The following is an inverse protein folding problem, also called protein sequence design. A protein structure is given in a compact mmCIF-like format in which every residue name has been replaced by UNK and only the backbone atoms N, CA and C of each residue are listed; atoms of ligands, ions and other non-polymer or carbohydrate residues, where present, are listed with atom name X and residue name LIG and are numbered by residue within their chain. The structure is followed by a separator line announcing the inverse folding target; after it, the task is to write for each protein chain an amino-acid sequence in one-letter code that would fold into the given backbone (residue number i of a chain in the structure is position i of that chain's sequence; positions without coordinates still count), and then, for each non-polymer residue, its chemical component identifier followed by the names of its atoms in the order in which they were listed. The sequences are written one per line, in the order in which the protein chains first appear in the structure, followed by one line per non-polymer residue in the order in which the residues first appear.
data_IF_447954818213
#
_entry.id   IF_447954818213
#
_cell.length_a   1.000
_cell.length_b   1.000
_cell.length_c   1.000
_cell.angle_alpha   90.00
_cell.angle_beta   90.00
_cell.angle_gamma   90.00
#
_symmetry.space_group_name_H-M   'P 1'
#
loop_
_entity.id
_entity.type
_entity.pdbx_description
1 polymer ?
#
# COMPACT_ATOMS: atom_id res chain seq x y z
N UNK A 1 -13.71 -8.36 13.41
CA UNK A 1 -13.04 -9.33 12.72
C UNK A 1 -13.95 -10.33 11.81
N UNK A 2 -13.52 -10.20 10.39
CA UNK A 2 -15.05 -10.48 9.23
C UNK A 2 -14.99 -12.16 9.44
N UNK A 3 -16.21 -12.61 9.14
CA UNK A 3 -16.90 -14.11 9.84
C UNK A 3 -15.94 -15.02 8.50
N UNK A 4 -15.58 -14.33 7.31
CA UNK A 4 -14.80 -14.86 6.24
C UNK A 4 -13.74 -14.29 6.07
N UNK A 5 -12.94 -14.16 6.51
CA UNK A 5 -11.77 -13.24 5.79
C UNK A 5 -11.12 -13.32 4.63
N UNK A 6 -10.72 -14.62 3.96
CA UNK A 6 -10.63 -14.52 2.72
C UNK A 6 -11.00 -14.40 1.78
N UNK A 7 -12.60 -14.74 1.46
CA UNK A 7 -13.67 -14.20 0.83
C UNK A 7 -14.21 -12.61 0.63
N UNK A 8 -14.56 -12.51 1.61
CA UNK A 8 -14.56 -10.76 2.36
C UNK A 8 -13.29 -9.86 1.97
N UNK A 9 -12.02 -10.10 1.68
CA UNK A 9 -10.88 -9.30 1.70
C UNK A 9 -10.52 -9.40 0.08
N UNK A 10 -11.16 -10.65 -0.67
CA UNK A 10 -10.60 -10.75 -2.33
C UNK A 10 -11.76 -9.55 -2.61
N UNK A 11 -13.24 -9.71 -2.41
CA UNK A 11 -14.08 -9.23 -3.01
C UNK A 11 -14.36 -7.81 -2.46
N UNK A 12 -13.77 -7.44 -1.54
CA UNK A 12 -13.43 -6.05 -1.13
C UNK A 12 -12.64 -5.06 -2.23
N UNK A 13 -11.42 -5.62 -2.07
CA UNK A 13 -10.17 -5.41 -2.88
C UNK A 13 -10.51 -5.35 -4.29
N UNK A 14 -11.57 -6.22 -5.02
CA UNK A 14 -11.94 -6.21 -6.01
C UNK A 14 -12.68 -5.39 -6.60
N UNK A 15 -13.96 -5.13 -5.68
CA UNK A 15 -14.94 -3.97 -5.69
C UNK A 15 -14.26 -2.43 -5.66
N UNK A 16 -13.40 -2.46 -4.89
CA UNK A 16 -12.75 -1.05 -4.58
C UNK A 16 -11.64 -0.85 -5.82
N UNK A 17 -11.36 -1.73 -6.15
CA UNK A 17 -10.31 -0.98 -7.51
C UNK A 17 -11.38 -1.14 -8.26
N UNK A 18 -12.42 -1.44 -8.53
CA UNK A 18 -13.50 -1.44 -10.25
C UNK A 18 -14.25 -0.11 -9.73
N UNK A 19 -14.70 0.23 -8.79
CA UNK A 19 -15.16 1.43 -8.21
C UNK A 19 -14.93 2.61 -8.27
N UNK A 20 -12.83 2.31 -8.00
CA UNK A 20 -12.13 3.82 -8.18
C UNK A 20 -11.95 3.95 -9.28
N UNK A 21 -11.49 2.53 -10.29
CA UNK A 21 -11.08 2.84 -11.63
C UNK A 21 -12.98 3.61 -12.34
N UNK A 22 -13.42 2.31 -12.36
CA UNK A 22 -15.03 3.60 -12.86
C UNK A 22 -14.65 5.13 -12.03
N UNK A 23 -14.69 5.53 -11.20
CA UNK A 23 -14.91 6.62 -10.64
C UNK A 23 -13.79 7.80 -11.45
N UNK A 24 -12.64 7.80 -11.28
CA UNK A 24 -11.82 7.56 -12.43
C UNK A 24 -12.06 8.05 -13.73
N UNK A 25 -12.20 7.40 -14.42
CA UNK A 25 -13.13 7.38 -15.83
C UNK A 25 -14.10 8.71 -15.92
N UNK A 26 -14.94 7.99 -14.66
CA UNK A 26 -15.83 9.44 -15.00
C UNK A 26 -15.62 10.54 -14.35
N UNK A 27 -14.52 10.78 -13.44
CA UNK A 27 -14.30 12.24 -13.79
C UNK A 27 -13.06 13.00 -14.33
N UNK A 28 -12.17 11.89 -14.93
CA UNK A 28 -11.51 12.29 -16.10
C UNK A 28 -11.95 12.71 -17.57
N UNK A 29 -13.38 12.09 -17.52
CA UNK A 29 -14.25 12.60 -18.54
C UNK A 29 -15.09 13.53 -18.42
N UNK A 30 -15.46 13.98 -17.51
CA UNK A 30 -16.41 15.44 -16.96
C UNK A 30 -15.40 16.46 -17.04
N UNK A 31 -14.02 16.09 -16.57
CA UNK A 31 -12.90 17.12 -16.78
C UNK A 31 -12.75 17.41 -18.32
N UNK A 32 -12.39 16.82 -18.88
CA UNK A 32 -12.55 16.72 -20.52
C UNK A 32 -13.54 17.35 -21.44
N UNK A 33 -14.61 16.77 -21.09
CA UNK A 33 -15.87 17.23 -21.61
C UNK A 33 -15.71 19.06 -20.95
N UNK A 34 -16.03 19.40 -20.06
CA UNK A 34 -15.44 20.86 -19.73
C UNK A 34 -14.39 21.46 -20.48
N UNK A 35 -13.34 21.17 -20.34
CA UNK A 35 -12.19 22.24 -20.60
C UNK A 35 -12.03 21.76 -22.45
N UNK A 36 -12.96 20.68 -22.96
CA UNK A 36 -12.93 20.60 -24.54
C UNK A 36 -10.87 19.39 -24.88
N UNK A 37 -11.19 18.84 -25.88
CA UNK A 37 -9.81 17.92 -26.28
C UNK A 37 -8.50 18.75 -26.35
N UNK A 38 -8.53 20.04 -26.93
CA UNK A 38 -7.58 20.98 -27.23
C UNK A 38 -6.93 21.84 -26.45
N UNK A 39 -7.65 22.22 -24.80
CA UNK A 39 -7.50 22.77 -23.42
C UNK A 39 -7.17 22.04 -22.53
N UNK A 40 -7.34 20.89 -22.41
CA UNK A 40 -7.39 19.87 -21.28
C UNK A 40 -5.73 19.57 -21.14
N UNK A 41 -5.04 20.04 -22.01
CA UNK A 41 -3.67 20.08 -21.71
C UNK A 41 -2.99 20.96 -20.62
N UNK A 42 -3.77 22.02 -20.49
CA UNK A 42 -4.25 23.31 -19.05
C UNK A 42 -4.24 23.19 -17.98
N UNK A 43 -5.10 21.54 -17.94
CA UNK A 43 -6.24 21.14 -16.69
C UNK A 43 -4.96 21.63 -15.59
N UNK A 44 -3.54 20.38 -15.20
CA UNK A 44 -3.04 20.63 -14.44
C UNK A 44 -2.66 22.14 -13.34
N UNK A 45 -2.77 22.94 -14.19
CA UNK A 45 -2.15 24.67 -14.21
C UNK A 45 -3.62 25.46 -13.69
N UNK A 46 -5.13 25.01 -13.96
CA UNK A 46 -6.08 25.33 -14.12
C UNK A 46 -6.10 26.06 -12.62
N UNK A 47 -6.83 27.22 -12.16
CA UNK A 47 -7.14 27.27 -10.65
C UNK A 47 -5.85 27.92 -10.08
N UNK A 48 -4.81 28.31 -10.40
CA UNK A 48 -3.86 27.89 -9.66
C UNK A 48 -2.90 26.62 -8.93
N UNK A 49 -3.33 25.68 -9.86
CA UNK A 49 -2.64 24.50 -9.42
C UNK A 49 -3.90 23.63 -8.73
N UNK A 50 -5.37 24.05 -8.51
CA UNK A 50 -5.88 23.62 -8.04
C UNK A 50 -7.46 23.21 -8.56
N UNK A 51 -6.95 22.18 -9.96
CA UNK A 51 -8.32 22.39 -11.47
C UNK A 51 -9.59 21.87 -10.48
N UNK A 52 -10.17 20.87 -9.97
CA UNK A 52 -10.88 20.67 -9.28
C UNK A 52 -11.93 21.55 -8.19
N UNK A 53 -11.71 22.37 -7.51
CA UNK A 53 -11.78 23.32 -6.97
C UNK A 53 -12.33 24.31 -7.46
N UNK A 54 -11.31 24.89 -9.04
CA UNK A 54 -11.84 26.54 -9.83
C UNK A 54 -13.09 25.46 -10.28
N UNK A 55 -12.90 24.09 -10.87
CA UNK A 55 -14.08 23.48 -11.89
C UNK A 55 -15.41 23.66 -10.84
N UNK A 56 -15.75 23.51 -9.59
CA UNK A 56 -16.57 23.47 -8.91
C UNK A 56 -17.39 24.84 -8.74
N UNK A 57 -16.12 25.82 -8.76
CA UNK A 57 -16.76 27.34 -8.50
C UNK A 57 -17.70 27.73 -10.04
N UNK A 58 -16.55 27.35 -11.40
CA UNK A 58 -17.43 27.45 -12.16
C UNK A 58 -18.17 26.75 -12.47
N UNK A 59 -19.05 25.86 -12.12
CA UNK A 59 -19.84 24.89 -12.82
C UNK A 59 -20.90 25.39 -11.29
N UNK A 60 -20.77 24.93 -10.34
CA UNK A 60 -21.87 25.10 -9.15
C UNK A 60 -21.97 26.23 -8.39
N UNK A 61 -20.81 27.11 -8.35
CA UNK A 61 -20.60 28.49 -7.79
C UNK A 61 -20.29 27.86 -6.19
N UNK A 62 -21.37 28.02 -5.08
CA UNK A 62 -20.92 27.52 -3.63
C UNK A 62 -20.61 26.30 -3.63
N UNK A 63 -20.66 25.37 -4.84
CA UNK A 63 -20.25 24.04 -4.48
C UNK A 63 -18.76 23.26 -4.70
N UNK A 64 -18.08 24.20 -4.92
CA UNK A 64 -16.40 24.40 -4.71
C UNK A 64 -16.41 23.81 -3.14
N UNK A 65 -17.67 24.44 -1.96
CA UNK A 65 -16.78 24.10 -0.35
C UNK A 65 -16.86 22.60 -0.77
N UNK A 66 -17.78 21.76 -1.19
CA UNK A 66 -17.71 20.23 -1.61
C UNK A 66 -16.67 20.21 -1.90
N UNK A 67 -16.28 20.19 -2.79
CA UNK A 67 -15.19 19.58 -3.52
C UNK A 67 -13.91 19.84 -2.39
N UNK A 68 -13.57 21.10 -1.61
CA UNK A 68 -12.77 21.55 -0.77
C UNK A 68 -12.99 20.51 0.27
N UNK A 69 -13.84 20.05 0.75
CA UNK A 69 -14.20 19.14 2.13
C UNK A 69 -13.62 17.98 1.26
N UNK A 70 -14.03 17.48 0.03
CA UNK A 70 -13.71 16.37 -0.13
C UNK A 70 -11.94 15.76 -0.61
N UNK A 71 -11.55 17.17 -1.00
CA UNK A 71 -9.71 17.24 -0.87
C UNK A 71 -9.35 16.88 0.35
N UNK A 72 -9.92 17.79 1.44
CA UNK A 72 -9.26 17.33 2.59
C UNK A 72 -9.58 16.17 3.39
N UNK A 73 -10.81 15.63 3.55
CA UNK A 73 -10.78 14.25 3.89
C UNK A 73 -10.09 13.11 2.79
N UNK A 74 -9.70 13.35 1.59
CA UNK A 74 -8.84 12.49 1.26
C UNK A 74 -7.69 12.35 1.60
N UNK A 75 -7.03 13.45 1.66
CA UNK A 75 -5.61 14.00 2.33
C UNK A 75 -5.35 13.35 3.75
N UNK A 76 -6.26 13.89 4.63
CA UNK A 76 -6.43 13.06 5.79
C UNK A 76 -6.46 11.10 6.08
N UNK A 77 -7.36 10.91 5.12
CA UNK A 77 -7.92 9.58 4.91
C UNK A 77 -6.68 8.95 3.92
N UNK A 78 -5.62 9.75 3.79
CA UNK A 78 -4.63 8.89 3.07
C UNK A 78 -3.28 8.73 3.85
N UNK A 79 -3.19 10.34 4.72
CA UNK A 79 -2.23 10.21 5.62
C UNK A 79 -2.40 9.31 6.87
N UNK A 80 -3.93 9.02 7.16
CA UNK A 80 -3.88 7.87 8.09
C UNK A 80 -3.93 6.34 7.87
N UNK A 81 -3.97 6.58 6.46
CA UNK A 81 -3.94 4.77 5.38
C UNK A 81 -2.39 4.61 5.63
N UNK A 82 -1.60 5.58 5.24
CA UNK A 82 -0.08 5.73 5.15
C UNK A 82 0.81 5.11 6.30
N UNK A 83 0.02 5.60 7.57
CA UNK A 83 1.09 6.06 8.58
C UNK A 83 0.19 4.39 9.42
N UNK A 84 -0.85 4.10 8.80
CA UNK A 84 -0.99 2.74 9.75
C UNK A 84 -0.37 1.75 8.89
N UNK A 85 -0.45 1.75 7.43
CA UNK A 85 0.79 0.86 6.69
C UNK A 85 2.15 0.85 7.35
N UNK A 86 2.82 1.97 7.66
CA UNK A 86 4.40 2.13 7.70
C UNK A 86 4.31 1.73 9.32
N UNK A 87 3.81 2.38 10.14
CA UNK A 87 3.89 1.68 11.62
C UNK A 87 3.89 0.53 11.87
N UNK A 88 2.75 -0.58 11.18
CA UNK A 88 2.31 -2.09 10.82
C UNK A 88 4.15 -2.71 10.28
N UNK A 89 4.39 -2.59 9.69
CA UNK A 89 5.39 -2.62 9.02
C UNK A 89 6.64 -2.56 9.82
N UNK A 90 6.83 -1.17 10.57
CA UNK A 90 7.99 -1.07 11.18
C UNK A 90 7.99 -2.00 12.82
N UNK A 91 6.55 -2.02 12.74
CA UNK A 91 6.32 -2.91 14.40
C UNK A 91 6.57 -4.78 14.07
N UNK A 92 6.46 -4.57 12.96
CA UNK A 92 6.52 -6.14 12.21
C UNK A 92 8.02 -7.16 12.00
N UNK A 93 8.87 -5.57 11.27
CA UNK A 93 10.42 -5.54 11.46
C UNK A 93 10.78 -5.36 12.45
N UNK A 94 10.28 -4.55 13.59
CA UNK A 94 10.85 -4.60 15.37
C UNK A 94 10.84 -5.87 15.64
N UNK A 95 9.75 -6.77 15.84
CA UNK A 95 9.31 -7.68 16.34
C UNK A 95 10.49 -9.01 15.89
N UNK A 96 10.68 -9.19 14.61
CA UNK A 96 11.50 -10.04 13.88
C UNK A 96 13.10 -9.58 13.84
N UNK A 97 13.74 -8.43 14.74
CA UNK A 97 14.33 -7.79 15.46
C UNK A 97 15.33 -7.36 14.40
N UNK A 98 14.94 -6.69 13.13
CA UNK A 98 15.15 -6.27 11.68
C UNK A 98 15.62 -4.79 11.86
N UNK A 99 14.81 -4.65 12.38
CA UNK A 99 14.59 -3.43 13.19
C UNK A 99 14.93 -2.89 14.65
N UNK A 100 14.98 -1.71 14.98
CA UNK A 100 15.52 -1.69 16.68
C UNK A 100 14.14 -1.84 17.40
N UNK A 101 14.40 -2.79 18.49
CA UNK A 101 12.95 -2.94 19.67
C UNK A 101 12.12 -1.92 19.93
N UNK A 102 12.68 -0.54 20.00
CA UNK A 102 11.81 0.57 20.26
C UNK A 102 10.53 0.89 19.43
N UNK A 103 10.60 0.11 18.08
CA UNK A 103 9.57 -0.15 17.23
C UNK A 103 8.18 -1.05 17.88
N UNK A 104 8.50 -1.93 18.66
CA UNK A 104 7.80 -2.38 18.75
C UNK A 104 6.86 -2.36 20.38
N UNK A 105 7.33 -1.14 20.88
CA UNK A 105 6.65 -0.08 21.92
C UNK A 105 5.33 -0.04 21.76
N UNK A 106 4.00 -0.53 22.16
CA UNK A 106 2.92 -0.21 22.14
C UNK A 106 2.23 0.96 23.17
N UNK A 107 1.66 1.77 23.05
CA UNK A 107 1.16 2.69 23.86
C UNK A 107 -0.21 1.97 24.88
N UNK A 108 0.23 1.87 26.25
CA UNK A 108 -0.72 1.17 27.28
C UNK A 108 -2.10 1.30 27.16
N UNK A 109 -2.65 2.26 26.99
CA UNK A 109 -3.89 2.86 26.76
C UNK A 109 -4.56 2.38 25.10
N UNK A 110 -4.01 2.61 24.41
CA UNK A 110 -4.37 2.81 22.78
C UNK A 110 -3.88 1.26 22.12
N UNK A 111 -3.07 0.59 22.59
CA UNK A 111 -1.94 -0.20 22.09
C UNK A 111 -1.77 -0.37 20.68
N UNK A 112 -1.21 1.19 20.54
CA UNK A 112 -0.71 1.52 18.91
C UNK A 112 0.67 1.56 19.37
N UNK A 113 1.39 1.69 18.31
CA UNK A 113 3.00 1.67 17.60
C UNK A 113 3.17 3.06 18.19
N UNK A 114 3.54 3.36 19.20
CA UNK A 114 3.23 5.03 19.22
C UNK A 114 4.76 5.67 18.61
N UNK A 115 5.75 5.03 18.96
CA UNK A 115 7.21 5.54 18.57
C UNK A 115 7.51 5.47 16.89
N UNK A 116 6.89 4.24 16.47
CA UNK A 116 6.58 4.10 14.73
C UNK A 116 5.83 5.67 14.24
N UNK A 117 4.83 5.76 14.67
CA UNK A 117 3.38 6.90 14.65
C UNK A 117 4.50 8.12 14.84
N UNK A 118 5.37 8.42 15.60
CA UNK A 118 6.25 9.99 15.90
C UNK A 118 7.17 9.55 15.27
N UNK A 119 7.98 8.66 15.09
CA UNK A 119 8.94 8.83 13.91
C UNK A 119 8.59 8.84 12.41
N UNK A 120 7.75 8.57 11.75
CA UNK A 120 7.07 8.78 10.75
C UNK A 120 6.39 10.07 10.77
N UNK A 121 5.91 10.71 12.02
CA UNK A 121 5.52 12.34 11.67
C UNK A 121 6.43 13.11 11.25
N UNK A 122 7.82 12.46 11.88
CA UNK A 122 9.22 13.40 12.28
C UNK A 122 9.75 13.63 10.71
N UNK A 123 9.77 12.49 10.14
CA UNK A 123 10.39 12.33 8.99
C UNK A 123 9.61 12.68 8.07
N UNK A 124 8.20 12.68 8.01
CA UNK A 124 7.15 13.31 7.21
C UNK A 124 7.96 14.80 7.29
N UNK A 125 7.51 15.74 7.83
CA UNK A 125 7.86 16.81 8.31
C UNK A 125 9.31 17.10 7.78
N UNK A 126 10.96 16.65 8.06
CA UNK A 126 11.64 16.77 7.80
C UNK A 126 12.05 16.69 6.61
N UNK A 127 10.97 15.91 6.01
CA UNK A 127 10.87 15.93 4.16
C UNK A 127 10.05 17.26 3.42
N UNK A 128 8.76 16.95 3.71
CA UNK A 128 7.63 17.69 3.35
C UNK A 128 8.17 19.55 3.55
N UNK A 129 8.64 19.71 4.76
CA UNK A 129 8.68 21.71 5.17
C UNK A 129 9.99 21.99 4.49
N UNK A 130 11.43 20.92 4.01
CA UNK A 130 11.91 21.28 3.28
C UNK A 130 11.77 21.79 1.84
N UNK A 131 11.21 20.59 0.85
CA UNK A 131 10.58 20.45 -0.08
C UNK A 131 9.59 21.64 -0.14
N UNK A 132 8.71 21.70 0.42
CA UNK A 132 7.51 22.95 0.41
C UNK A 132 8.08 24.66 0.53
N UNK A 133 9.02 24.93 1.31
CA UNK A 133 9.77 26.04 0.75
C UNK A 133 10.78 26.38 0.32
N UNK A 134 11.21 25.30 -0.40
CA UNK A 134 12.14 25.59 -1.64
C UNK A 134 11.53 25.32 -2.99
N UNK A 135 10.40 24.55 -2.96
CA UNK A 135 9.95 24.77 -4.36
C UNK A 135 8.41 24.66 -4.75
N UNK A 136 7.57 24.96 -3.53
CA UNK A 136 5.95 25.36 -3.06
C UNK A 136 5.48 24.17 -3.13
N UNK A 137 4.32 24.32 -2.15
CA UNK A 137 3.54 23.17 -1.94
C UNK A 137 3.40 22.17 -2.69
N UNK A 138 2.88 22.62 -4.27
CA UNK A 138 2.56 21.96 -4.91
C UNK A 138 3.21 20.88 -6.20
N UNK A 139 4.84 21.74 -6.05
CA UNK A 139 5.56 20.76 -6.72
C UNK A 139 6.20 19.71 -5.61
N UNK A 140 6.33 20.06 -4.59
CA UNK A 140 6.60 19.35 -3.07
C UNK A 140 6.02 17.95 -3.19
N UNK A 141 4.65 18.36 -3.13
CA UNK A 141 3.59 17.09 -3.22
C UNK A 141 3.76 15.74 -4.61
N UNK A 142 3.82 17.05 -5.87
CA UNK A 142 4.24 16.07 -7.37
C UNK A 142 5.36 15.21 -7.01
N UNK A 143 6.52 15.61 -6.55
CA UNK A 143 8.08 14.67 -6.32
C UNK A 143 7.93 14.03 -5.79
N UNK A 144 7.01 13.96 -3.99
CA UNK A 144 6.68 13.30 -3.45
C UNK A 144 5.88 12.13 -4.11
N UNK A 145 4.83 12.10 -4.44
CA UNK A 145 4.03 11.87 -5.29
C UNK A 145 4.43 10.96 -6.21
N UNK A 146 5.26 11.64 -6.96
CA UNK A 146 6.68 10.69 -8.14
C UNK A 146 7.15 9.48 -7.56
N UNK A 147 8.22 9.85 -6.76
CA UNK A 147 8.64 8.63 -5.50
C UNK A 147 7.64 7.85 -5.14
N UNK A 148 7.25 8.01 -4.80
CA UNK A 148 5.78 6.97 -3.96
C UNK A 148 5.22 6.45 -5.10
N UNK A 149 4.47 6.77 -6.71
CA UNK A 149 3.90 6.35 -7.65
C UNK A 149 5.26 5.07 -7.71
N UNK A 150 6.61 5.26 -8.38
CA UNK A 150 7.74 4.88 -8.58
C UNK A 150 7.64 3.38 -7.55
N UNK A 151 8.10 3.45 -6.22
CA UNK A 151 7.82 2.69 -5.62
C UNK A 151 6.92 1.52 -5.66
N UNK A 152 5.53 2.05 -5.33
CA UNK A 152 4.01 1.41 -5.91
C UNK A 152 4.47 0.15 -6.95
N UNK A 153 4.86 0.87 -7.82
CA UNK A 153 4.79 0.21 -9.44
C UNK A 153 5.52 -0.71 -9.42
N UNK A 154 6.87 -0.37 -8.81
CA UNK A 154 7.82 -1.63 -8.92
C UNK A 154 7.19 -3.05 -7.57
N UNK A 155 7.01 -2.60 -6.59
CA UNK A 155 5.67 -3.46 -5.82
C UNK A 155 4.94 -4.39 -6.73
N UNK A 156 4.16 -3.78 -7.60
CA UNK A 156 3.09 -4.36 -7.75
C UNK A 156 3.61 -5.07 -9.16
N UNK A 157 4.58 -4.61 -9.82
CA UNK A 157 5.46 -5.50 -10.77
C UNK A 157 6.02 -6.91 -10.11
N UNK A 158 6.70 -6.52 -8.69
CA UNK A 158 7.17 -7.89 -8.07
C UNK A 158 6.65 -8.86 -7.74
N UNK A 159 4.99 -8.24 -7.60
CA UNK A 159 3.83 -9.39 -6.93
C UNK A 159 3.66 -10.09 -8.09
N UNK A 160 3.33 -9.36 -9.13
CA UNK A 160 2.77 -9.90 -10.19
C UNK A 160 3.57 -11.04 -10.88
N UNK A 161 5.24 -10.78 -10.87
CA UNK A 161 5.91 -11.63 -11.22
C UNK A 161 5.79 -12.67 -9.77
N UNK A 162 5.95 -12.47 -9.10
CA UNK A 162 5.79 -13.37 -7.56
C UNK A 162 4.80 -14.11 -7.78
N UNK A 163 3.19 -14.18 -8.40
CA UNK A 163 2.08 -14.66 -8.68
C UNK A 163 2.07 -16.00 -9.69
N UNK A 164 2.90 -15.04 -10.88
CA UNK A 164 3.08 -16.17 -11.59
C UNK A 164 4.14 -17.32 -11.39
N UNK A 165 5.27 -17.07 -10.98
CA UNK A 165 6.09 -17.51 -10.11
C UNK A 165 5.97 -18.72 -9.08
N UNK A 166 5.07 -18.51 -8.32
CA UNK A 166 3.89 -19.37 -7.24
C UNK A 166 3.09 -19.92 -8.05
N UNK A 167 2.20 -19.68 -9.18
CA UNK A 167 1.00 -20.66 -9.62
C UNK A 167 2.45 -21.69 -10.68
N UNK A 168 2.93 -21.26 -11.29
CA UNK A 168 3.92 -22.46 -11.86
C UNK A 168 5.29 -23.34 -11.30
N UNK A 169 5.32 -22.62 -10.12
CA UNK A 169 6.25 -23.51 -9.48
C UNK A 169 5.74 -24.37 -8.63
N UNK A 170 4.60 -24.30 -7.62
CA UNK A 170 3.89 -24.71 -6.22
C UNK A 170 2.51 -25.50 -6.48
N UNK A 171 1.88 -24.47 -7.17
CA UNK A 171 0.70 -24.73 -7.38
C UNK A 171 0.03 -25.00 -9.04
N UNK A 172 1.10 -25.92 -9.65
CA UNK A 172 0.44 -26.31 -10.64
C UNK A 172 -1.31 -26.81 -10.78
N UNK A 173 -1.45 -27.56 -9.71
CA UNK A 173 -3.00 -27.88 -9.90
C UNK A 173 -3.81 -26.66 -10.38
N UNK A 174 -4.02 -25.73 -9.33
CA UNK A 174 -4.92 -24.96 -9.78
C UNK A 174 -4.39 -23.58 -10.70
N UNK A 175 -3.53 -23.94 -11.34
CA UNK A 175 -2.79 -22.89 -11.94
C UNK A 175 -4.22 -22.67 -13.75
N UNK A 176 -4.34 -21.41 -13.41
CA UNK A 176 -5.19 -20.94 -14.68
C UNK A 176 -4.24 -20.10 -15.61
N UNK A 177 -4.18 -20.10 -17.11
CA UNK A 177 -2.98 -19.50 -18.04
C UNK A 177 -3.67 -18.15 -17.98
N UNK A 178 -4.48 -17.39 -17.97
CA UNK A 178 -5.37 -16.97 -17.88
C UNK A 178 -5.27 -15.76 -16.84
N UNK A 179 -5.54 -15.87 -15.69
CA UNK A 179 -5.32 -14.94 -14.51
C UNK A 179 -4.28 -15.33 -13.56
N UNK A 180 -3.06 -16.19 -13.82
CA UNK A 180 -2.17 -16.48 -13.30
C UNK A 180 -0.99 -16.35 -13.68
N UNK A 181 -0.94 -16.13 -15.80
CA UNK A 181 0.37 -15.95 -16.31
C UNK A 181 -0.05 -14.40 -17.05
N UNK A 182 -1.27 -14.76 -18.25
CA UNK A 182 -1.66 -13.50 -19.03
C UNK A 182 -1.80 -12.22 -17.94
N UNK A 183 -2.69 -12.36 -17.51
CA UNK A 183 -3.37 -11.07 -16.34
C UNK A 183 -2.13 -10.61 -15.68
N UNK A 184 -1.59 -11.34 -15.08
CA UNK A 184 0.06 -10.50 -14.44
C UNK A 184 1.07 -10.62 -15.16
N UNK A 185 1.04 -10.68 -16.62
CA UNK A 185 2.52 -10.22 -18.14
C UNK A 185 1.40 -8.66 -18.08
N UNK A 186 0.15 -8.82 -18.56
CA UNK A 186 -0.27 -7.62 -19.24
C UNK A 186 -0.04 -6.50 -17.75
N UNK A 187 -0.49 -6.83 -16.50
CA UNK A 187 -0.42 -5.61 -15.72
C UNK A 187 1.16 -5.46 -15.72
N UNK A 188 2.53 -6.48 -15.54
CA UNK A 188 3.48 -6.17 -15.78
C UNK A 188 3.64 -4.77 -17.22
N UNK A 189 3.40 -5.54 -17.94
CA UNK A 189 3.54 -4.58 -19.08
C UNK A 189 3.11 -3.11 -19.29
N UNK A 190 1.59 -3.09 -18.58
CA UNK A 190 0.96 -1.91 -18.67
C UNK A 190 1.88 -1.16 -17.36
N UNK A 191 2.58 -1.32 -16.71
CA UNK A 191 3.60 -0.15 -15.94
C UNK A 191 4.65 -0.18 -16.84
N UNK A 192 5.38 -0.52 -17.59
CA UNK A 192 6.56 -0.28 -18.18
C UNK A 192 6.47 1.23 -18.64
N UNK A 193 5.97 2.27 -19.52
CA UNK A 193 5.70 3.74 -19.88
C UNK A 193 5.50 4.64 -17.88
N UNK A 194 4.86 3.91 -17.35
CA UNK A 194 4.70 4.83 -15.76
C UNK A 194 5.91 4.81 -15.34
N UNK A 195 6.76 3.65 -15.21
CA UNK A 195 8.30 3.27 -14.96
C UNK A 195 9.08 3.97 -15.54
N UNK A 196 9.25 4.25 -16.97
CA UNK A 196 10.18 4.81 -17.22
C UNK A 196 10.36 5.97 -17.13
N UNK A 197 9.16 7.22 -17.03
CA UNK A 197 8.74 7.95 -17.32
C UNK A 197 9.10 8.63 -15.61
N UNK A 198 8.56 7.83 -14.57
CA UNK A 198 9.17 7.85 -13.15
C UNK A 198 10.42 7.65 -12.92
N UNK A 199 11.71 6.84 -13.44
CA UNK A 199 12.84 7.33 -13.80
C UNK A 199 13.33 8.73 -14.29
N UNK A 200 12.66 9.35 -15.37
CA UNK A 200 13.39 9.99 -15.81
C UNK A 200 13.95 9.70 -16.86
N UNK A 201 14.20 8.76 -17.21
CA UNK A 201 13.68 8.02 -18.77
C UNK A 201 12.81 8.30 -19.62
N UNK A 202 12.99 9.45 -20.10
CA UNK A 202 12.37 9.84 -21.49
C UNK A 202 12.49 11.33 -22.31
N UNK A 203 12.37 11.43 -23.52
CA UNK A 203 12.72 12.67 -24.17
C UNK A 203 12.72 11.55 -25.83
N UNK A 204 13.71 12.31 -26.39
CA UNK A 204 14.49 12.03 -27.82
C UNK A 204 14.35 10.46 -28.06
N UNK A 205 14.25 9.38 -26.98
CA UNK A 205 14.56 7.69 -27.10
C UNK A 205 13.05 7.19 -27.38
N UNK A 206 12.17 7.98 -27.11
CA UNK A 206 10.62 7.29 -26.94
C UNK A 206 9.28 8.24 -26.80
N UNK A 207 9.21 8.94 -28.30
CA UNK A 207 8.32 10.02 -28.05
C UNK A 207 6.86 10.13 -27.26
N UNK A 208 6.72 8.92 -26.52
CA UNK A 208 5.24 8.95 -26.06
C UNK A 208 5.38 8.84 -24.50
N UNK A 209 6.73 8.92 -24.09
CA UNK A 209 7.42 8.80 -22.86
C UNK A 209 7.81 10.51 -22.62
N UNK A 210 6.93 11.31 -21.84
CA UNK A 210 7.30 12.73 -21.68
C UNK A 210 8.29 12.80 -20.34
N UNK A 211 9.33 13.43 -20.61
CA UNK A 211 10.30 13.72 -19.16
C UNK A 211 9.66 15.18 -18.04
N UNK A 212 10.12 14.09 -17.56
CA UNK A 212 9.62 14.94 -16.30
C UNK A 212 10.40 16.46 -15.47
N UNK A 213 9.99 17.61 -15.68
CA UNK A 213 11.00 18.51 -15.10
C UNK A 213 11.58 18.71 -13.71
N UNK A 214 12.33 19.46 -14.12
CA UNK A 214 12.78 19.53 -12.23
C UNK A 214 11.75 20.71 -11.53
N UNK A 215 11.62 19.55 -10.32
CA UNK A 215 12.90 19.00 -9.68
C UNK A 215 12.27 17.70 -9.98
N UNK A 216 10.91 17.59 -10.53
CA UNK A 216 10.48 15.96 -10.57
C UNK A 216 11.31 14.68 -10.99
N UNK A 217 12.31 15.41 -12.01
CA UNK A 217 12.78 14.38 -12.72
C UNK A 217 13.83 13.65 -11.58
N UNK A 218 14.13 14.23 -10.57
CA UNK A 218 14.85 13.56 -9.45
C UNK A 218 14.35 12.39 -8.70
N UNK A 219 13.15 11.88 -8.59
CA UNK A 219 12.21 11.02 -8.74
C UNK A 219 13.04 9.70 -8.70
N UNK A 220 13.09 9.66 -9.84
CA UNK A 220 13.98 8.42 -10.17
C UNK A 220 15.67 8.07 -9.75
N UNK A 221 16.54 8.90 -9.24
CA UNK A 221 17.48 9.25 -8.68
C UNK A 221 17.39 8.76 -7.40
N UNK A 222 16.53 9.26 -6.78
CA UNK A 222 16.18 9.17 -5.54
C UNK A 222 15.52 7.67 -4.92
N UNK A 223 14.33 7.01 -6.02
CA UNK A 223 14.04 5.63 -5.46
C UNK A 223 15.04 4.85 -5.95
N UNK A 224 16.02 4.77 -7.08
CA UNK A 224 17.46 3.88 -7.10
C UNK A 224 18.49 4.43 -5.76
N UNK A 225 18.61 5.38 -5.35
CA UNK A 225 19.57 5.31 -4.19
C UNK A 225 19.01 4.66 -3.30
N UNK A 226 17.74 4.86 -2.63
CA UNK A 226 17.18 4.11 -1.80
C UNK A 226 16.76 2.75 -1.97
N UNK A 227 17.05 2.19 -2.99
CA UNK A 227 16.53 0.68 -3.49
C UNK A 227 18.04 0.07 -3.15
N UNK A 228 19.10 0.67 -3.39
CA UNK A 228 20.74 0.70 -3.77
C UNK A 228 20.73 0.47 -1.72
N UNK A 229 20.73 1.22 -1.10
CA UNK A 229 20.53 1.42 0.38
C UNK A 229 19.64 0.40 1.14
N UNK A 230 18.48 0.21 0.69
CA UNK A 230 17.70 -1.39 1.15
C UNK A 230 18.42 -2.71 1.08
N UNK A 231 19.34 -3.05 -0.44
CA UNK A 231 19.49 -3.74 -0.76
C UNK A 231 20.90 -3.87 -0.22
N UNK A 232 21.81 -3.19 0.15
CA UNK A 232 23.14 -3.16 0.96
C UNK A 232 22.18 -3.82 2.34
N UNK A 233 21.64 -3.12 3.12
CA UNK A 233 21.12 -3.62 4.47
C UNK A 233 20.22 -5.09 4.41
N UNK A 234 20.32 -5.59 3.11
CA UNK A 234 19.02 -6.51 2.91
C UNK A 234 20.55 -7.44 3.30
N UNK A 235 21.89 -7.07 2.55
CA UNK A 235 22.83 -8.22 2.08
C UNK A 235 23.49 -8.31 3.63
N UNK A 236 23.45 -7.22 4.04
CA UNK A 236 24.49 -6.93 5.67
C UNK A 236 24.16 -7.63 6.47
N UNK A 237 22.50 -8.10 6.92
CA UNK A 237 21.76 -8.65 7.43
C UNK A 237 21.95 -10.17 7.28
N UNK A 238 21.83 -10.66 5.92
CA UNK A 238 21.52 -12.13 5.46
C UNK A 238 23.04 -12.46 5.82
N UNK A 239 24.45 -11.68 5.63
CA UNK A 239 25.72 -12.35 6.48
C UNK A 239 25.80 -11.84 7.34
N UNK A 240 25.42 -10.90 8.36
CA UNK A 240 25.37 -10.92 9.62
C UNK A 240 24.63 -11.89 10.78
N UNK A 241 23.08 -12.20 10.13
CA UNK A 241 22.49 -13.25 11.14
C UNK A 241 21.52 -14.17 9.92
N UNK A 242 22.13 -14.85 9.29
CA UNK A 242 20.89 -15.71 8.86
C UNK A 242 19.90 -15.74 9.44
N UNK A 243 19.63 -16.48 10.90
CA UNK A 243 18.65 -16.89 11.08
C UNK A 243 17.20 -15.87 11.44
N UNK A 244 17.85 -14.64 11.52
CA UNK A 244 16.37 -13.88 11.02
C UNK A 244 16.12 -13.53 10.32
N UNK A 245 15.96 -13.75 9.27
CA UNK A 245 15.81 -13.77 7.34
C UNK A 245 14.23 -15.24 7.53
N UNK A 246 15.64 -16.45 7.97
CA UNK A 246 14.60 -17.15 7.58
C UNK A 246 12.88 -17.30 7.95
N UNK A 247 13.00 -16.57 10.04
CA UNK A 247 11.48 -16.14 10.08
C UNK A 247 10.30 -15.70 9.11
N UNK A 248 11.24 -14.29 8.11
CA UNK A 248 10.22 -13.78 7.89
C UNK A 248 9.09 -13.71 6.75
N UNK A 249 9.07 -15.37 6.11
CA UNK A 249 8.53 -15.76 5.45
C UNK A 249 6.99 -16.52 6.08
N UNK A 250 7.16 -16.05 7.75
CA UNK A 250 6.04 -16.42 8.66
C UNK A 250 5.20 -15.74 9.00
N UNK A 251 6.04 -14.21 9.12
CA UNK A 251 5.47 -13.14 9.53
C UNK A 251 4.10 -12.29 8.85
N UNK A 252 4.11 -12.99 7.80
CA UNK A 252 3.02 -12.68 6.85
C UNK A 252 2.11 -13.86 6.78
N UNK A 253 2.49 -15.00 6.99
CA UNK A 253 1.82 -16.53 7.22
C UNK A 253 0.64 -16.21 8.04
N UNK A 254 -0.25 -16.68 7.76
CA UNK A 254 -1.96 -16.58 8.92
C UNK A 254 -0.89 -17.81 9.81
N UNK A 255 -1.32 -17.33 11.09
CA UNK A 255 -1.15 -18.54 12.20
C UNK A 255 -2.39 -19.47 11.72
N UNK A 256 -1.54 -20.40 11.30
CA UNK A 256 -2.45 -21.75 11.28
C UNK A 256 -3.27 -21.92 12.58
N UNK A 257 -4.38 -21.81 12.79
CA UNK A 257 -5.46 -21.83 14.00
C UNK A 257 -4.87 -22.93 15.06
N UNK A 258 -4.15 -22.71 16.12
CA UNK A 258 -3.67 -23.62 16.94
C UNK A 258 -4.24 -24.99 17.13
N UNK A 259 -4.38 -26.51 17.02
CA UNK A 259 -5.12 -27.30 16.99
C UNK A 259 -6.23 -27.10 18.27
N UNK A 260 -7.37 -27.08 18.23
CA UNK A 260 -7.99 -26.83 18.94
C UNK A 260 -8.29 -27.73 20.18
N UNK A 261 -7.80 -27.21 21.26
CA UNK A 261 -7.25 -28.38 22.47
C UNK A 261 -8.16 -29.61 22.28
N UNK A 262 -7.56 -30.32 21.92
CA UNK A 262 -8.88 -31.80 22.29
C UNK A 262 -9.57 -32.06 23.12
N UNK A 263 -10.35 -31.80 22.89
CA UNK A 263 -11.79 -32.28 23.98
C UNK A 263 -11.73 -33.06 25.01
N UNK A 264 -11.34 -32.30 26.05
CA UNK A 264 -11.37 -32.64 27.63
C UNK A 264 -12.11 -33.78 27.78
N UNK A 265 -11.91 -35.51 27.80
CA UNK A 265 -12.84 -36.32 27.94
C UNK A 265 -13.14 -36.15 29.42
N UNK A 266 -14.30 -35.77 29.41
CA UNK A 266 -14.73 -35.62 30.57
C UNK A 266 -15.17 -36.73 31.33
N UNK A 267 -14.09 -37.09 32.59
CA UNK A 267 -13.86 -38.43 33.26
C UNK A 267 -15.46 -38.28 33.40
N UNK A 268 -15.88 -40.02 32.92
CA UNK A 268 -17.23 -40.45 32.93
C UNK A 268 -17.27 -40.18 34.91
N UNK A 269 -18.51 -39.67 35.11
CA UNK A 269 -18.70 -39.50 36.79
C UNK A 269 -19.16 -41.53 36.78
N UNK A 270 -18.50 -41.58 37.86
CA UNK A 270 -18.98 -42.91 38.66
C UNK A 270 -20.21 -42.80 39.10
N UNK A 271 -20.93 -44.19 38.43
CA UNK A 271 -22.03 -43.78 39.23
C UNK A 271 -22.02 -44.48 40.69
N UNK A 272 -22.91 -44.04 41.64
CA UNK A 272 -22.74 -44.77 42.69
C UNK A 272 -23.35 -46.11 42.97
N UNK A 273 -22.68 -47.08 42.84
CA UNK A 273 -23.52 -48.40 43.19
C UNK A 273 -24.61 -48.72 44.26
N UNK A 274 -25.62 -48.70 43.85
CA UNK A 274 -26.66 -48.93 45.13
C UNK A 274 -26.38 -49.93 45.99
N UNK A 275 -26.39 -49.31 47.37
CA UNK A 275 -26.63 -49.68 48.83
C UNK A 275 -27.43 -50.66 48.89
N UNK A 276 -27.12 -52.19 49.29
CA UNK A 276 -27.69 -53.44 49.70
C UNK A 276 -28.70 -52.98 50.78
N UNK A 277 -30.28 -53.22 50.89
CA UNK A 277 -30.65 -52.98 51.85
C UNK A 277 -30.30 -54.23 52.35
N UNK A 278 -30.01 -54.64 53.39
CA UNK A 278 -30.29 -55.20 54.59
C UNK A 278 -31.30 -55.31 55.89
N UNK A 279 -32.22 -56.13 54.92
CA UNK A 279 -33.64 -56.50 55.70
C UNK A 279 -32.86 -57.35 57.49
N UNK A 280 -33.39 -56.82 58.38
CA UNK A 280 -33.95 -57.44 59.42
C UNK A 280 -34.47 -56.24 60.38
#
# INVERSE_FOLDING_TARGET
LARNPRRTVQIAVVAAAALIGIFYVLTTYAADVYFGPDRFVGFAAYGDGNPWQQLGRDVWDWGWVLVFFAIINSAIANSNAGSLAATRTWYALGRNRILTSMFTETHPRWRSPYVGVLVQLALALAVALPLGFNYGPLTAFGLVGTIVTAVIILIYITVNLSCMGYYLRKQREEFNPIWHLIVPILGVVAFVPAIFTALGVGGNAVDFITKLPWPLSTAGPAVGIWLVLGLVYMIYLLRANRPRISGLGTVFGVEEPSPSPAPVETGAVATPEPEAVVDA
#
